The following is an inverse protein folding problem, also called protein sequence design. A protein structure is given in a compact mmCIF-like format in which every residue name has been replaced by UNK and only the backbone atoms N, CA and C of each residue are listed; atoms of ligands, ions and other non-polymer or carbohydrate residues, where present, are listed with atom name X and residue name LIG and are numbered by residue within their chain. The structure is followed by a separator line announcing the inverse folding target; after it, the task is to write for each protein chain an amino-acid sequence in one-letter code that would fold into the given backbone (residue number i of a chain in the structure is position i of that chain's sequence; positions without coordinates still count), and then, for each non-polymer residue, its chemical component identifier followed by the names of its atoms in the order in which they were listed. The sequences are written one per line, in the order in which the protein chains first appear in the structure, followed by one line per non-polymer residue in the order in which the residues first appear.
data_IF_601606369788
#
_entry.id   IF_601606369788
#
_cell.length_a   1.000
_cell.length_b   1.000
_cell.length_c   1.000
_cell.angle_alpha   90.00
_cell.angle_beta   90.00
_cell.angle_gamma   90.00
#
_symmetry.space_group_name_H-M   'P 1'
#
loop_
_entity.id
_entity.type
_entity.pdbx_description
1 polymer ?
#
# COMPACT_ATOMS: atom_id res chain seq x y z
N UNK A 1 14.98 -24.25 3.18
CA UNK A 1 14.51 -22.96 2.58
C UNK A 1 14.63 -21.84 3.66
N UNK A 2 15.34 -20.71 3.47
CA UNK A 2 15.31 -19.72 4.52
C UNK A 2 14.06 -18.89 4.37
N UNK A 3 13.16 -18.62 4.71
CA UNK A 3 12.47 -17.10 4.51
C UNK A 3 12.86 -15.67 5.43
N UNK A 4 12.62 -14.73 4.91
CA UNK A 4 12.84 -13.51 5.43
C UNK A 4 12.58 -13.61 6.92
N UNK A 5 13.00 -13.45 7.88
CA UNK A 5 12.70 -13.71 9.40
C UNK A 5 11.38 -12.67 9.74
N UNK A 6 11.28 -11.55 8.94
CA UNK A 6 10.03 -10.32 9.52
C UNK A 6 9.31 -10.13 8.49
N UNK A 7 8.31 -9.95 8.29
CA UNK A 7 7.31 -9.48 7.08
C UNK A 7 7.15 -8.14 7.46
N UNK A 8 7.77 -7.24 8.24
CA UNK A 8 8.17 -6.01 8.21
C UNK A 8 8.84 -5.60 7.26
N UNK A 9 9.84 -6.19 7.41
CA UNK A 9 11.30 -5.97 6.31
C UNK A 9 10.94 -5.99 4.94
N UNK A 10 10.52 -6.86 4.70
CA UNK A 10 9.87 -7.70 3.40
C UNK A 10 8.98 -6.06 3.21
N UNK A 11 8.16 -5.97 4.02
CA UNK A 11 7.24 -5.15 3.51
C UNK A 11 7.32 -3.61 2.93
N UNK A 12 8.73 -3.07 4.14
CA UNK A 12 9.22 -1.70 4.08
C UNK A 12 10.11 -1.97 2.74
N UNK A 13 10.70 -2.96 2.84
CA UNK A 13 11.61 -3.28 0.95
C UNK A 13 10.66 -2.93 0.17
N UNK A 14 10.09 -3.83 -0.08
CA UNK A 14 8.51 -3.27 -1.14
C UNK A 14 8.39 -1.95 -1.33
N UNK A 15 7.89 -0.78 -0.02
CA UNK A 15 7.25 0.35 -0.04
C UNK A 15 8.56 1.19 -0.45
N UNK A 16 9.68 1.01 -0.26
CA UNK A 16 10.47 1.66 -0.34
C UNK A 16 11.36 1.90 -2.02
N UNK A 17 11.18 0.03 -2.64
CA UNK A 17 11.23 0.12 -3.92
C UNK A 17 10.40 1.49 -4.77
N UNK A 18 9.22 0.97 -4.53
CA UNK A 18 7.87 1.34 -5.14
C UNK A 18 8.21 3.08 -4.92
N UNK A 19 8.63 3.76 -4.03
CA UNK A 19 8.75 5.09 -3.46
C UNK A 19 10.02 5.82 -4.34
N UNK A 20 10.72 4.98 -4.60
CA UNK A 20 12.09 5.25 -5.28
C UNK A 20 11.38 5.22 -6.82
N UNK A 21 11.14 4.07 -7.03
CA UNK A 21 10.66 4.42 -8.37
C UNK A 21 9.44 5.41 -9.03
N UNK A 22 8.83 6.15 -8.06
CA UNK A 22 8.37 7.17 -8.16
C UNK A 22 8.72 8.30 -8.18
N UNK A 23 9.66 8.40 -7.81
CA UNK A 23 10.51 9.80 -7.98
C UNK A 23 11.63 9.56 -9.42
N UNK A 24 12.28 8.32 -9.41
CA UNK A 24 12.81 8.23 -10.69
C UNK A 24 11.77 8.69 -11.75
N UNK A 25 10.53 8.29 -11.62
CA UNK A 25 9.46 8.11 -12.70
C UNK A 25 9.23 9.77 -13.02
N UNK A 26 9.47 10.61 -11.91
CA UNK A 26 8.87 11.82 -11.56
C UNK A 26 9.95 12.98 -12.53
N UNK A 27 11.25 12.24 -12.15
CA UNK A 27 12.25 13.25 -12.75
C UNK A 27 12.43 13.02 -14.58
N UNK A 28 12.37 11.92 -14.72
CA UNK A 28 12.28 11.36 -16.08
C UNK A 28 11.26 12.03 -17.12
N UNK A 29 9.83 12.37 -16.06
CA UNK A 29 9.26 12.98 -16.75
C UNK A 29 9.20 14.40 -16.80
N UNK A 30 10.32 15.10 -16.13
CA UNK A 30 10.47 16.69 -15.92
C UNK A 30 11.83 16.81 -16.69
N UNK A 31 12.42 15.90 -16.96
CA UNK A 31 13.49 15.74 -18.20
C UNK A 31 13.03 15.54 -19.50
N UNK A 32 11.64 15.04 -19.93
CA UNK A 32 11.31 14.92 -21.12
C UNK A 32 11.58 13.52 -21.88
N UNK A 33 11.87 13.14 -20.75
CA UNK A 33 12.69 11.68 -21.51
C UNK A 33 11.66 10.90 -22.37
N UNK A 34 11.87 9.52 -23.64
CA UNK A 34 11.11 9.67 -23.95
C UNK A 34 10.26 8.34 -23.68
N UNK A 35 11.06 7.44 -22.54
CA UNK A 35 10.62 6.25 -21.85
C UNK A 35 10.76 6.96 -20.15
N UNK A 36 9.67 7.25 -20.08
CA UNK A 36 9.40 7.83 -18.55
C UNK A 36 8.97 6.56 -17.55
N UNK A 37 8.94 5.33 -17.72
CA UNK A 37 8.55 4.45 -16.98
C UNK A 37 9.17 3.01 -17.33
N UNK A 38 10.32 3.03 -17.07
CA UNK A 38 11.14 1.83 -17.30
C UNK A 38 10.84 0.97 -16.63
N UNK A 39 10.81 -0.35 -16.83
CA UNK A 39 11.37 -1.11 -16.08
C UNK A 39 11.97 -1.29 -15.01
N UNK A 40 11.70 -2.01 -13.75
CA UNK A 40 12.26 -2.36 -12.68
C UNK A 40 13.08 -3.39 -12.61
N UNK A 41 14.35 -3.92 -12.51
CA UNK A 41 15.31 -5.28 -12.65
C UNK A 41 14.91 -6.05 -11.64
N UNK A 42 14.40 -7.16 -11.48
CA UNK A 42 14.04 -7.86 -10.28
C UNK A 42 14.93 -9.15 -10.35
N UNK A 43 16.00 -9.38 -9.79
CA UNK A 43 16.85 -10.84 -9.48
C UNK A 43 16.64 -11.34 -7.73
N UNK A 44 17.05 -12.89 -8.28
CA UNK A 44 17.36 -13.81 -7.18
C UNK A 44 18.41 -15.17 -8.13
N UNK A 45 18.35 -15.84 -7.36
CA UNK A 45 19.13 -17.12 -7.43
C UNK A 45 18.88 -17.31 -8.96
N UNK A 46 17.42 -17.79 -9.04
CA UNK A 46 16.78 -18.53 -10.06
C UNK A 46 15.69 -17.36 -10.63
N UNK A 47 15.27 -16.42 -9.80
CA UNK A 47 14.11 -15.70 -10.24
C UNK A 47 12.69 -15.95 -10.53
N UNK A 48 12.39 -17.13 -9.54
CA UNK A 48 10.86 -17.79 -9.86
C UNK A 48 10.23 -17.90 -8.49
N UNK A 49 11.41 -17.96 -7.08
CA UNK A 49 10.74 -17.37 -6.51
C UNK A 49 10.78 -16.13 -5.23
N UNK A 50 11.90 -15.81 -4.78
CA UNK A 50 12.23 -14.28 -4.46
C UNK A 50 11.84 -13.21 -4.95
N UNK A 51 12.07 -13.13 -5.94
CA UNK A 51 11.90 -12.78 -7.36
C UNK A 51 10.39 -12.22 -7.46
N UNK A 52 9.52 -13.67 -7.62
CA UNK A 52 8.27 -13.41 -7.73
C UNK A 52 7.58 -13.39 -7.20
N UNK A 53 7.95 -13.55 -5.68
CA UNK A 53 6.75 -13.27 -4.40
C UNK A 53 7.22 -11.76 -4.37
N UNK A 54 8.07 -11.08 -4.41
CA UNK A 54 8.51 -9.47 -4.67
C UNK A 54 7.49 -9.08 -5.68
N UNK A 55 7.71 -9.30 -6.61
CA UNK A 55 6.61 -9.05 -7.69
C UNK A 55 5.27 -8.71 -7.48
N UNK A 56 4.67 -10.32 -7.25
CA UNK A 56 3.14 -10.43 -6.91
C UNK A 56 3.06 -10.06 -5.74
N UNK A 57 3.39 -9.54 -4.84
CA UNK A 57 3.04 -8.58 -3.43
C UNK A 57 3.22 -7.10 -4.06
N UNK A 58 4.00 -6.68 -4.91
CA UNK A 58 4.16 -5.45 -5.06
C UNK A 58 2.68 -4.98 -6.51
N UNK A 59 2.53 -6.04 -7.21
CA UNK A 59 1.37 -6.17 -8.17
C UNK A 59 -0.19 -6.37 -7.39
N UNK A 60 -0.24 -6.91 -6.16
CA UNK A 60 -0.72 -7.00 -5.19
C UNK A 60 -1.49 -5.61 -4.56
N UNK A 61 -0.21 -5.25 -4.41
CA UNK A 61 -0.67 -3.71 -3.75
C UNK A 61 -1.55 -2.82 -4.28
N UNK A 62 -0.66 -3.08 -5.40
CA UNK A 62 -1.26 -1.80 -6.33
C UNK A 62 -2.94 -2.04 -6.71
N UNK A 63 -3.07 -3.63 -7.06
CA UNK A 63 -4.32 -4.17 -7.15
C UNK A 63 -5.41 -4.01 -5.72
N UNK A 64 -4.98 -4.00 -4.82
CA UNK A 64 -5.97 -3.76 -3.60
C UNK A 64 -5.47 -1.77 -3.24
N UNK A 65 -5.07 -0.96 -3.49
CA UNK A 65 -5.21 0.16 -3.50
C UNK A 65 -6.23 1.08 -4.56
N UNK A 66 -6.11 0.21 -5.77
CA UNK A 66 -7.10 0.61 -6.40
C UNK A 66 -8.49 -0.03 -6.36
N UNK A 67 -8.93 -1.44 -6.24
CA UNK A 67 -10.13 -2.03 -5.78
C UNK A 67 -10.74 -2.65 -4.41
N UNK A 68 -9.54 -2.04 -3.73
CA UNK A 68 -9.89 -2.87 -1.85
C UNK A 68 -9.44 -4.48 -2.18
N UNK A 69 -9.31 -5.02 -3.56
CA UNK A 69 -9.20 -6.96 -2.99
C UNK A 69 -8.10 -7.53 -3.60
N UNK A 70 -7.35 -8.05 -2.92
CA UNK A 70 -6.11 -9.01 -3.29
C UNK A 70 -6.88 -10.38 -3.87
N UNK A 71 -6.08 -10.81 -5.06
CA UNK A 71 -6.34 -11.66 -5.83
C UNK A 71 -5.20 -12.86 -6.06
N UNK A 72 -4.31 -13.20 -5.29
CA UNK A 72 -2.72 -13.64 -5.23
C UNK A 72 -3.08 -14.81 -5.92
N UNK A 73 -3.55 -15.54 -6.16
CA UNK A 73 -3.88 -16.97 -7.01
C UNK A 73 -3.85 -16.15 -8.29
N UNK A 74 -4.73 -15.45 -9.02
CA UNK A 74 -4.69 -15.00 -10.26
C UNK A 74 -3.89 -14.27 -10.81
N UNK A 75 -2.63 -13.38 -9.89
CA UNK A 75 -1.10 -12.81 -9.98
C UNK A 75 -0.77 -13.58 -10.39
N UNK A 76 -0.31 -14.85 -9.59
CA UNK A 76 0.70 -15.97 -9.71
C UNK A 76 0.23 -16.87 -11.27
N UNK A 77 -0.95 -16.89 -11.40
CA UNK A 77 -1.16 -17.52 -12.72
C UNK A 77 -0.85 -16.09 -13.94
N UNK A 78 -0.84 -15.00 -14.13
CA UNK A 78 -0.65 -14.47 -14.77
C UNK A 78 0.87 -13.91 -15.12
N UNK A 79 1.74 -14.07 -13.99
CA UNK A 79 3.24 -13.60 -13.69
C UNK A 79 3.78 -15.23 -14.45
N UNK A 80 3.25 -16.57 -13.90
CA UNK A 80 3.65 -18.10 -14.39
C UNK A 80 3.47 -17.55 -15.77
N UNK A 81 2.34 -17.03 -16.51
CA UNK A 81 2.29 -16.34 -18.32
C UNK A 81 3.71 -16.00 -18.80
N UNK A 82 4.29 -15.22 -17.62
CA UNK A 82 5.35 -14.50 -18.41
C UNK A 82 6.70 -15.39 -17.92
N UNK A 83 7.40 -15.34 -16.68
CA UNK A 83 7.92 -16.23 -16.55
C UNK A 83 7.25 -17.53 -15.50
N UNK A 84 7.69 -18.76 -16.57
CA UNK A 84 7.60 -19.91 -15.90
C UNK A 84 7.83 -20.86 -14.70
N UNK A 85 7.39 -21.31 -14.00
CA UNK A 85 8.13 -22.11 -12.26
C UNK A 85 7.63 -20.83 -10.91
N UNK A 86 7.42 -19.58 -11.43
CA UNK A 86 7.13 -18.80 -10.62
C UNK A 86 6.28 -18.87 -9.29
N UNK A 87 6.99 -18.79 -8.14
CA UNK A 87 6.36 -19.30 -6.64
C UNK A 87 5.56 -20.64 -6.87
N UNK A 88 6.57 -21.69 -7.48
CA UNK A 88 6.38 -22.90 -7.52
C UNK A 88 6.24 -23.35 -5.80
N UNK A 89 7.30 -22.99 -5.17
CA UNK A 89 6.81 -23.64 -3.62
C UNK A 89 6.12 -22.83 -2.41
N UNK A 90 5.20 -23.57 -2.02
CA UNK A 90 4.37 -23.27 -1.11
C UNK A 90 4.66 -22.43 -0.18
N UNK A 91 5.61 -22.52 0.34
CA UNK A 91 6.12 -21.55 1.62
C UNK A 91 6.59 -19.83 1.44
N UNK A 92 6.80 -19.90 -0.29
CA UNK A 92 7.16 -18.37 -0.75
C UNK A 92 5.41 -17.78 -0.92
N UNK A 93 4.84 -18.65 -1.64
CA UNK A 93 3.17 -18.50 -1.71
C UNK A 93 2.11 -18.48 -0.69
N UNK A 94 1.95 -18.68 0.46
CA UNK A 94 2.08 -18.26 2.00
C UNK A 94 2.86 -17.37 2.47
N UNK A 95 3.96 -16.90 2.09
CA UNK A 95 4.74 -15.77 2.63
C UNK A 95 3.69 -14.76 2.51
N UNK A 96 4.09 -14.46 1.01
CA UNK A 96 3.03 -13.37 -0.21
C UNK A 96 1.62 -13.14 0.56
N UNK A 97 0.64 -14.33 0.99
CA UNK A 97 -0.33 -14.04 1.62
C UNK A 97 -0.07 -13.44 3.18
N UNK A 98 0.72 -13.69 3.62
CA UNK A 98 1.17 -13.22 5.29
C UNK A 98 1.58 -11.25 5.15
N UNK A 99 2.46 -11.21 3.73
CA UNK A 99 2.67 -9.78 3.80
C UNK A 99 1.36 -8.87 3.43
N UNK A 100 0.45 -10.05 2.83
CA UNK A 100 -0.16 -8.77 1.91
C UNK A 100 -1.05 -8.51 3.03
N UNK A 101 -1.21 -9.53 3.90
CA UNK A 101 -2.51 -9.48 5.14
C UNK A 101 -2.06 -7.98 5.90
N UNK A 102 -0.16 -7.96 6.04
CA UNK A 102 -0.11 -7.19 7.16
C UNK A 102 -0.58 -6.09 6.34
N UNK A 103 -0.05 -5.62 5.61
CA UNK A 103 -0.39 -4.46 4.57
C UNK A 103 -1.93 -3.97 4.38
N UNK A 104 -2.97 -4.69 4.28
CA UNK A 104 -4.14 -4.69 4.43
C UNK A 104 -4.32 -4.39 5.87
N UNK A 105 -3.98 -4.89 6.87
CA UNK A 105 -4.43 -4.16 8.12
C UNK A 105 -3.58 -3.17 8.71
N UNK A 106 -2.55 -2.73 7.94
CA UNK A 106 -2.60 -1.25 8.33
C UNK A 106 -2.89 0.10 7.70
N UNK A 107 -3.06 -0.37 6.18
CA UNK A 107 -3.72 0.65 5.14
C UNK A 107 -4.99 0.16 4.71
N UNK A 108 -5.94 -0.48 5.42
CA UNK A 108 -7.59 -0.46 5.35
C UNK A 108 -7.99 0.76 5.45
N UNK A 109 -8.80 1.46 5.08
CA UNK A 109 -9.37 3.04 5.39
C UNK A 109 -10.67 2.53 6.75
N UNK A 110 -10.20 2.69 7.96
CA UNK A 110 -10.90 3.09 9.04
C UNK A 110 -11.94 3.21 8.87
N UNK A 111 -13.34 3.06 8.47
CA UNK A 111 -14.67 3.47 8.73
C UNK A 111 -14.86 3.80 10.33
N UNK A 112 -14.69 3.48 11.31
CA UNK A 112 -14.76 3.97 12.18
C UNK A 112 -14.03 5.39 12.71
N UNK A 113 -12.74 6.12 12.31
CA UNK A 113 -12.01 6.88 12.77
C UNK A 113 -12.59 7.97 11.68
N UNK A 114 -12.81 7.82 10.64
CA UNK A 114 -13.38 9.11 9.91
C UNK A 114 -14.98 9.28 10.18
N UNK A 115 -15.62 8.38 11.10
CA UNK A 115 -16.88 8.62 11.73
C UNK A 115 -16.63 9.29 13.31
N UNK A 116 -15.93 9.03 13.70
CA UNK A 116 -15.02 9.97 14.62
C UNK A 116 -14.64 11.16 14.81
N UNK A 117 -13.96 11.30 13.93
CA UNK A 117 -13.25 13.06 13.03
C UNK A 117 -14.75 14.16 12.79
N UNK A 118 -15.89 13.01 11.73
CA UNK A 118 -17.21 14.03 11.42
C UNK A 118 -17.60 14.16 12.66
N UNK A 119 -17.76 13.45 13.86
CA UNK A 119 -18.91 13.82 14.66
C UNK A 119 -17.77 14.91 15.89
N UNK A 120 -16.82 14.58 15.86
CA UNK A 120 -15.85 15.32 16.62
C UNK A 120 -15.81 17.12 16.27
N UNK A 121 -15.45 16.97 14.70
CA UNK A 121 -15.43 18.34 13.53
C UNK A 121 -16.95 18.71 14.02
N UNK A 122 -18.13 18.08 14.01
CA UNK A 122 -19.74 18.83 14.00
C UNK A 122 -19.90 18.92 15.83
N UNK A 123 -19.06 18.30 16.73
CA UNK A 123 -19.19 18.76 18.06
C UNK A 123 -18.85 19.79 18.34
N UNK A 124 -17.31 20.24 18.08
CA UNK A 124 -16.01 21.13 18.30
C UNK A 124 -17.39 22.18 17.44
N UNK A 125 -17.88 22.10 16.10
CA UNK A 125 -18.49 23.22 15.69
C UNK A 125 -19.76 23.87 16.64
N UNK A 126 -20.38 23.12 16.89
CA UNK A 126 -21.74 23.33 17.69
C UNK A 126 -20.81 24.37 19.16
N UNK A 127 -20.14 23.43 19.70
CA UNK A 127 -19.57 23.97 20.87
C UNK A 127 -18.93 25.47 20.42
N UNK A 128 -18.57 26.05 19.21
CA UNK A 128 -17.73 27.13 18.96
C UNK A 128 -19.17 28.20 18.73
N UNK A 129 -20.22 27.80 18.04
CA UNK A 129 -21.30 28.51 18.41
C UNK A 129 -21.99 28.99 19.37
N UNK A 130 -21.92 28.05 20.46
CA UNK A 130 -22.28 27.61 22.00
C UNK A 130 -21.71 29.01 22.51
N UNK A 131 -20.32 28.92 22.66
CA UNK A 131 -19.34 29.97 23.25
C UNK A 131 -19.87 31.25 22.70
N UNK A 132 -19.91 31.55 21.19
CA UNK A 132 -20.29 32.73 20.56
C UNK A 132 -21.48 33.71 21.07
N UNK A 133 -22.63 32.80 21.60
CA UNK A 133 -23.74 33.43 21.79
C UNK A 133 -23.99 33.80 23.23
N UNK A 134 -23.29 33.27 24.01
CA UNK A 134 -23.47 33.52 25.59
C UNK A 134 -22.35 34.68 25.56
N UNK A 135 -21.23 35.17 25.01
CA UNK A 135 -20.53 35.82 25.11
C UNK A 135 -20.94 37.63 24.33
N UNK A 136 -22.09 37.80 23.93
CA UNK A 136 -22.63 38.91 23.62
C UNK A 136 -23.76 39.17 24.23
N UNK A 137 -24.41 38.60 25.37
CA UNK A 137 -25.33 38.37 26.32
C UNK A 137 -25.74 38.80 27.63
N UNK A 138 -23.88 39.27 27.84
CA UNK A 138 -23.79 39.49 29.47
C UNK A 138 -22.54 40.95 29.33
N UNK A 139 -22.78 41.33 28.31
CA UNK A 139 -22.69 43.26 27.66
C UNK A 139 -23.87 44.05 28.06
N UNK A 140 -24.88 43.98 27.92
CA UNK A 140 -26.18 44.30 27.71
C UNK A 140 -26.83 44.49 29.30
N UNK A 141 -26.14 44.43 30.51
CA UNK A 141 -27.18 44.70 31.58
C UNK A 141 -25.89 45.50 32.62
#
# INVERSE_FOLDING_TARGET
MKLPASLEDVLNFVLAVRHNHAEIKAKLIQEGCKYCSPPIIVHSLMGVDRSAAFCAVDIEISQYNNTGIISLASTVVKIREQRHNSLADFHYYLFCYRVLAKYVNLFRPRKDVDLLKRTTSHAVSLIKNLSISKLFNLKNN
#
